data_IF_557519768898
#
_entry.id   IF_557519768898
#
_cell.length_a   1.000
_cell.length_b   1.000
_cell.length_c   1.000
_cell.angle_alpha   90.00
_cell.angle_beta   90.00
_cell.angle_gamma   90.00
#
_symmetry.space_group_name_H-M   'P 1'
#
loop_
_entity.id
_entity.type
_entity.pdbx_description
1 polymer ?
#
# COMPACT_ATOMS: atom_id res chain seq x y z
N UNK A 1 0.03 7.35 0.11
CA UNK A 1 -1.09 6.24 0.40
C UNK A 1 -1.04 6.04 1.58
N UNK A 2 -2.41 6.18 1.85
CA UNK A 2 -3.12 6.40 3.55
C UNK A 2 -3.79 4.89 3.77
N UNK A 3 -3.84 3.85 4.62
CA UNK A 3 -4.12 3.00 4.84
C UNK A 3 -4.93 3.16 6.36
N UNK A 4 -5.77 2.24 6.92
CA UNK A 4 -5.87 1.81 8.01
C UNK A 4 -5.42 1.75 9.03
N UNK A 5 -4.27 0.74 8.78
CA UNK A 5 -3.26 0.61 10.01
C UNK A 5 -2.40 2.22 10.61
N UNK A 6 -2.53 3.32 9.18
CA UNK A 6 -2.02 4.49 9.76
C UNK A 6 -3.15 5.13 10.66
N UNK A 7 -4.30 5.26 9.82
CA UNK A 7 -5.38 5.26 11.04
C UNK A 7 -5.47 5.21 12.22
N UNK A 8 -5.29 3.68 12.66
CA UNK A 8 -5.45 3.43 13.37
C UNK A 8 -3.95 3.97 14.45
N UNK A 9 -3.08 3.97 13.89
CA UNK A 9 -1.72 4.43 14.56
C UNK A 9 -1.73 5.98 15.08
N UNK A 10 -2.52 6.59 14.36
CA UNK A 10 -2.36 8.10 14.60
C UNK A 10 -3.73 8.38 15.60
N UNK A 11 -4.30 7.89 15.39
CA UNK A 11 -5.67 7.69 16.53
C UNK A 11 -4.77 7.16 17.95
N UNK A 12 -3.79 6.31 17.92
CA UNK A 12 -3.53 5.47 19.34
C UNK A 12 -2.49 6.55 19.79
N UNK A 13 -2.07 8.02 18.61
CA UNK A 13 -0.77 9.02 18.99
C UNK A 13 -1.27 10.04 19.62
N UNK A 14 -3.21 9.89 19.45
CA UNK A 14 -4.00 11.16 20.23
C UNK A 14 -4.10 12.36 18.68
N UNK A 15 -3.50 12.12 17.72
CA UNK A 15 -3.67 13.27 16.19
C UNK A 15 -5.19 13.48 16.08
N UNK A 16 -5.36 14.72 15.76
CA UNK A 16 -6.63 15.48 15.56
C UNK A 16 -6.88 14.95 14.12
N UNK A 17 -7.78 14.17 13.20
CA UNK A 17 -7.51 13.45 12.15
C UNK A 17 -8.51 14.80 11.83
N UNK A 18 -9.72 14.97 12.45
CA UNK A 18 -10.28 15.77 11.74
C UNK A 18 -10.44 17.59 11.22
N UNK A 19 -9.05 17.71 12.07
CA UNK A 19 -8.78 19.01 11.01
C UNK A 19 -7.21 18.03 10.34
N UNK A 20 -6.47 17.40 10.01
CA UNK A 20 -5.35 17.03 8.90
C UNK A 20 -6.31 16.64 7.91
N UNK A 21 -5.31 16.94 6.37
CA UNK A 21 -5.57 16.59 5.27
C UNK A 21 -4.49 15.61 5.04
N UNK A 22 -5.26 14.50 3.92
CA UNK A 22 -4.64 13.22 3.59
C UNK A 22 -2.80 13.69 2.94
N UNK A 23 -2.61 15.08 2.62
CA UNK A 23 -1.18 15.19 2.56
C UNK A 23 -0.83 15.31 3.75
N UNK A 24 -1.18 15.08 4.58
CA UNK A 24 -0.10 16.09 5.84
C UNK A 24 -0.20 14.59 6.56
N UNK A 25 -1.22 13.14 6.42
CA UNK A 25 -0.92 12.16 7.15
C UNK A 25 -0.79 10.98 6.41
N UNK A 26 -0.19 11.13 5.29
CA UNK A 26 0.14 10.08 3.65
C UNK A 26 1.49 9.87 3.87
N UNK A 27 1.84 8.22 3.25
CA UNK A 27 3.20 8.52 2.98
C UNK A 27 3.23 8.64 1.15
N UNK A 28 4.25 9.69 1.31
CA UNK A 28 4.19 10.28 0.17
C UNK A 28 4.78 9.28 -0.89
N UNK A 29 5.89 8.81 -0.62
CA UNK A 29 6.83 7.62 -1.38
C UNK A 29 5.94 5.99 -1.18
N UNK A 30 5.41 5.61 -1.28
CA UNK A 30 4.97 4.25 -1.03
C UNK A 30 5.36 3.47 -1.89
N UNK A 31 5.89 2.25 -1.68
CA UNK A 31 6.05 1.17 -2.58
C UNK A 31 5.46 0.75 -3.48
N UNK A 32 6.07 0.74 -4.76
CA UNK A 32 5.30 0.71 -5.79
C UNK A 32 5.77 -0.77 -6.33
N UNK A 33 4.94 -1.53 -7.07
CA UNK A 33 5.48 -2.77 -8.54
C UNK A 33 4.98 -2.81 -9.46
N UNK A 34 5.75 -3.31 -10.42
CA UNK A 34 5.12 -2.79 -12.38
C UNK A 34 3.46 -3.72 -12.38
N UNK A 35 3.66 -2.80 -12.97
CA UNK A 35 1.72 -3.87 -13.46
C UNK A 35 2.18 -5.29 -14.45
N UNK A 36 3.32 -5.12 -15.32
CA UNK A 36 4.14 -6.50 -15.57
C UNK A 36 4.39 -7.50 -14.56
N UNK A 37 4.81 -7.04 -13.27
CA UNK A 37 5.86 -8.04 -12.25
C UNK A 37 4.66 -9.40 -11.78
N UNK A 38 5.22 -10.59 -11.41
CA UNK A 38 4.69 -11.24 -11.20
C UNK A 38 4.49 -11.27 -9.84
N UNK A 39 2.98 -11.63 -9.38
CA UNK A 39 2.52 -11.72 -8.06
C UNK A 39 3.55 -11.69 -6.86
N UNK A 40 4.28 -13.15 -7.27
CA UNK A 40 5.05 -13.62 -5.99
C UNK A 40 6.35 -12.53 -5.51
N UNK A 41 6.88 -11.41 -7.03
CA UNK A 41 7.98 -10.45 -6.34
C UNK A 41 6.67 -8.92 -5.93
N UNK A 42 5.46 -9.13 -5.93
CA UNK A 42 4.17 -8.26 -4.99
C UNK A 42 4.07 -8.65 -3.62
N UNK A 43 4.13 -10.32 -3.33
CA UNK A 43 4.84 -11.02 -2.04
C UNK A 43 5.81 -10.67 -1.21
N UNK A 44 6.79 -10.57 -2.08
CA UNK A 44 8.24 -10.65 -1.60
C UNK A 44 8.07 -9.59 -1.08
N UNK A 45 8.29 -8.21 -1.53
CA UNK A 45 8.01 -7.02 -1.01
C UNK A 45 7.25 -6.70 0.04
N UNK A 46 5.47 -6.90 0.06
CA UNK A 46 5.08 -7.35 1.12
C UNK A 46 5.61 -7.64 2.24
N UNK A 47 6.39 -9.07 2.40
CA UNK A 47 6.75 -9.69 3.23
C UNK A 47 7.66 -8.34 3.18
N UNK A 48 9.10 -7.90 2.70
CA UNK A 48 10.10 -7.12 3.03
C UNK A 48 9.85 -6.30 4.25
N UNK A 49 8.95 -5.38 3.81
CA UNK A 49 8.74 -4.01 3.55
C UNK A 49 7.21 -4.16 5.12
N UNK A 50 6.82 -5.45 5.33
CA UNK A 50 5.85 -6.15 6.56
C UNK A 50 4.84 -4.89 6.33
N UNK A 51 4.39 -4.71 4.84
CA UNK A 51 3.05 -4.05 5.03
C UNK A 51 2.15 -5.39 3.99
N UNK A 52 0.81 -4.72 3.81
CA UNK A 52 -0.50 -5.86 3.41
C UNK A 52 -0.89 -5.26 1.75
N UNK A 53 0.14 -4.16 1.41
CA UNK A 53 -0.65 -3.30 -0.08
C UNK A 53 0.35 -2.90 -0.82
N UNK A 54 0.25 -2.28 -1.89
CA UNK A 54 0.91 -2.01 -2.84
C UNK A 54 0.49 -1.38 -3.74
N UNK A 55 1.33 -0.37 -4.43
CA UNK A 55 0.44 0.10 -5.60
C UNK A 55 1.27 -0.30 -6.98
N UNK A 56 0.28 -0.66 -8.15
CA UNK A 56 0.51 -1.01 -8.95
C UNK A 56 0.69 0.18 -10.28
N UNK A 57 2.20 0.46 -10.52
CA UNK A 57 1.84 1.29 -11.60
C UNK A 57 2.92 0.96 -13.42
N UNK A 58 2.54 1.66 -14.13
CA UNK A 58 2.65 1.67 -15.35
C UNK A 58 3.87 1.69 -15.97
N UNK A 59 4.37 1.12 -17.25
CA UNK A 59 5.58 1.73 -17.00
C UNK A 59 6.38 3.70 -17.58
N UNK A 60 5.21 4.23 -17.64
CA UNK A 60 5.42 5.31 -17.52
C UNK A 60 5.45 6.18 -15.74
N UNK A 61 5.60 4.56 -15.01
CA UNK A 61 5.41 5.24 -13.49
C UNK A 61 4.21 5.57 -13.19
N UNK A 62 3.25 5.69 -13.83
CA UNK A 62 1.67 6.05 -13.58
C UNK A 62 0.71 4.91 -13.06
N UNK A 63 0.05 5.30 -11.77
CA UNK A 63 -0.58 4.50 -11.33
C UNK A 63 -1.64 4.10 -11.72
N UNK A 64 -1.38 3.08 -11.96
CA UNK A 64 -2.63 1.77 -12.90
C UNK A 64 -3.66 0.85 -11.71
N UNK A 65 -3.08 0.50 -10.84
CA UNK A 65 -3.95 -0.15 -9.68
C UNK A 65 -3.27 -0.92 -8.64
N UNK A 66 -3.68 -1.81 -7.88
CA UNK A 66 -3.48 -2.01 -6.19
C UNK A 66 -3.81 -3.49 -6.04
N UNK A 67 -2.90 -3.97 -5.18
CA UNK A 67 -2.97 -5.23 -4.65
C UNK A 67 -2.69 -4.97 -2.95
N UNK A 68 -3.31 -6.02 -2.36
CA UNK A 68 -3.44 -5.91 -1.12
C UNK A 68 -3.27 -7.97 -0.74
N UNK A 69 -2.92 -8.36 0.02
CA UNK A 69 -2.57 -9.74 0.51
C UNK A 69 -4.40 -10.49 0.43
N UNK A 70 -4.93 -10.13 0.52
CA UNK A 70 -6.21 -10.97 0.31
C UNK A 70 -6.78 -10.93 -1.40
N UNK A 71 -6.16 -10.14 -2.34
CA UNK A 71 -6.05 -10.58 -3.49
C UNK A 71 -5.04 -11.56 -4.15
N UNK A 72 -4.08 -11.89 -3.29
CA UNK A 72 -3.37 -12.35 -3.88
C UNK A 72 -3.48 -13.88 -2.98
N UNK A 73 -4.16 -13.51 -1.81
CA UNK A 73 -5.02 -15.17 -1.21
C UNK A 73 -5.88 -15.94 -2.33
N UNK A 74 -7.17 -15.13 -2.75
CA UNK A 74 -7.92 -14.95 -3.63
C UNK A 74 -7.31 -15.37 -5.31
N UNK A 75 -6.42 -15.06 -5.72
CA UNK A 75 -5.78 -15.40 -6.77
C UNK A 75 -4.87 -16.63 -6.23
N UNK A 76 -4.85 -17.70 -5.52
CA UNK A 76 -4.05 -18.56 -5.08
C UNK A 76 -2.81 -18.47 -5.51
N UNK A 77 -2.16 -17.23 -4.83
CA UNK A 77 -0.78 -17.03 -5.26
C UNK A 77 -0.02 -17.18 -4.22
N UNK A 78 -0.77 -17.37 -2.76
CA UNK A 78 -0.36 -17.91 -1.25
C UNK A 78 -1.20 -18.64 -1.02
#
# INVERSE_FOLDING_TARGET
IFTDGDLRRLVEKGVDLRSSTAGEVMHAHPHTVRADALAVEAVALMEQHSITSVLVVDDAGVLCGALNTNDLMRAKVI
#
